data_IF_526905729261
#
_entry.id   IF_526905729261
#
_cell.length_a   1.000
_cell.length_b   1.000
_cell.length_c   1.000
_cell.angle_alpha   90.00
_cell.angle_beta   90.00
_cell.angle_gamma   90.00
#
_symmetry.space_group_name_H-M   'P 1'
#
loop_
_entity.id
_entity.type
_entity.pdbx_description
1 polymer ?
#
# COMPACT_ATOMS: atom_id res chain seq x y z
N UNK A 1 -6.92 5.46 11.31
CA UNK A 1 -7.71 6.87 11.91
C UNK A 1 -7.72 7.86 10.22
N UNK A 2 -8.82 8.01 9.63
CA UNK A 2 -9.05 9.27 8.72
C UNK A 2 -8.79 10.51 9.47
N UNK A 3 -8.26 11.44 8.88
CA UNK A 3 -8.51 13.03 9.25
C UNK A 3 -8.50 13.31 7.49
N UNK A 4 -9.44 14.45 8.09
CA UNK A 4 -10.02 15.25 6.79
C UNK A 4 -9.67 16.73 6.78
N UNK A 5 -8.37 17.00 5.76
CA UNK A 5 -8.09 18.44 5.54
C UNK A 5 -8.75 18.98 4.26
N UNK A 6 -9.39 19.92 4.87
CA UNK A 6 -9.90 21.12 4.33
C UNK A 6 -9.36 22.15 3.98
N UNK A 7 -9.30 23.05 2.63
CA UNK A 7 -8.81 24.11 1.94
C UNK A 7 -8.83 25.22 2.75
N UNK A 8 -10.05 25.06 3.65
CA UNK A 8 -10.01 26.12 4.40
C UNK A 8 -9.47 26.04 6.07
N UNK A 9 -9.23 24.81 6.40
CA UNK A 9 -8.47 25.30 7.73
C UNK A 9 -6.92 24.97 7.66
N UNK A 10 -6.87 26.36 8.36
CA UNK A 10 -5.12 26.55 8.04
C UNK A 10 -4.80 26.05 9.57
N UNK A 11 -4.14 24.71 9.35
CA UNK A 11 -3.09 24.11 10.11
C UNK A 11 -4.05 23.79 11.44
N UNK A 12 -5.37 23.68 11.64
CA UNK A 12 -5.79 23.28 13.22
C UNK A 12 -6.01 22.26 12.72
N UNK A 13 -6.62 20.90 11.83
CA UNK A 13 -6.62 19.95 11.79
C UNK A 13 -5.71 19.15 11.96
N UNK A 14 -4.46 19.37 11.88
CA UNK A 14 -3.46 18.65 12.11
C UNK A 14 -2.91 18.69 13.34
N UNK A 15 -3.17 19.50 14.29
CA UNK A 15 -2.55 19.82 15.50
C UNK A 15 -3.42 18.57 16.70
N UNK A 16 -4.36 18.03 16.00
CA UNK A 16 -5.15 17.22 17.08
C UNK A 16 -4.51 16.20 17.39
N UNK A 17 -4.22 15.49 16.37
CA UNK A 17 -3.89 14.00 16.08
C UNK A 17 -1.73 13.90 16.76
N UNK A 18 -1.43 15.14 17.03
CA UNK A 18 -0.25 15.47 17.82
C UNK A 18 -0.06 15.01 19.67
N UNK A 19 1.04 14.63 19.69
CA UNK A 19 0.84 14.18 21.20
C UNK A 19 1.99 15.31 21.81
N UNK A 20 1.88 15.75 22.95
CA UNK A 20 2.54 17.20 23.46
C UNK A 20 3.61 17.17 22.49
N UNK A 21 4.84 16.02 23.11
CA UNK A 21 5.95 16.58 22.50
C UNK A 21 6.27 16.87 21.03
N UNK A 22 5.32 15.88 20.29
CA UNK A 22 4.77 16.54 19.00
C UNK A 22 4.50 18.07 18.39
N UNK A 23 3.51 18.15 19.34
CA UNK A 23 3.11 19.91 19.29
C UNK A 23 3.64 20.94 19.35
N UNK A 24 5.11 20.52 20.34
CA UNK A 24 5.99 21.10 20.76
C UNK A 24 7.36 21.40 19.88
N UNK A 25 7.92 20.44 19.44
CA UNK A 25 8.54 20.17 18.49
C UNK A 25 7.83 21.05 16.84
N UNK A 26 6.43 20.88 16.56
CA UNK A 26 5.82 21.51 15.24
C UNK A 26 5.93 22.95 16.07
N UNK A 27 5.54 23.71 17.06
CA UNK A 27 5.68 24.77 17.30
C UNK A 27 6.90 25.36 17.36
N UNK A 28 8.26 25.11 17.90
CA UNK A 28 9.83 25.20 17.71
C UNK A 28 10.00 25.67 16.05
N UNK A 29 9.81 24.36 15.05
CA UNK A 29 10.32 24.51 14.03
C UNK A 29 9.48 25.84 13.53
N UNK A 30 8.12 26.01 13.81
CA UNK A 30 7.21 27.17 13.25
C UNK A 30 8.08 28.52 13.26
N UNK A 31 8.69 28.45 14.72
CA UNK A 31 9.07 29.63 15.20
C UNK A 31 10.50 30.26 14.52
N UNK A 32 11.20 29.14 14.08
CA UNK A 32 12.45 28.99 13.82
C UNK A 32 12.66 29.15 12.01
N UNK A 33 11.49 28.84 11.75
CA UNK A 33 11.97 28.38 9.85
C UNK A 33 10.64 28.73 9.50
N UNK A 34 10.17 29.59 10.29
CA UNK A 34 7.93 30.22 9.45
C UNK A 34 7.52 28.93 9.28
N UNK A 35 6.26 30.08 9.18
CA UNK A 35 5.36 28.78 8.75
C UNK A 35 5.60 28.12 6.93
N UNK A 36 6.16 27.05 7.10
CA UNK A 36 5.56 26.11 5.60
C UNK A 36 4.56 27.39 4.86
N UNK A 37 4.92 27.60 4.07
CA UNK A 37 3.63 27.87 2.90
C UNK A 37 2.93 26.77 2.44
N UNK A 38 1.51 26.86 3.47
CA UNK A 38 0.57 25.64 3.07
C UNK A 38 0.63 25.77 1.91
N UNK A 39 1.03 24.69 0.49
CA UNK A 39 0.53 24.09 -0.48
C UNK A 39 -0.22 22.70 -0.29
N UNK A 40 -1.42 22.55 0.86
CA UNK A 40 -1.93 21.56 1.04
C UNK A 40 -3.00 21.10 0.39
N UNK A 41 -3.31 19.56 -0.12
CA UNK A 41 -4.32 19.66 -0.98
C UNK A 41 -5.65 19.01 -0.47
N UNK A 42 -6.50 19.66 -0.15
CA UNK A 42 -8.17 18.95 -0.11
C UNK A 42 -8.33 17.26 -0.16
N UNK A 43 -7.87 16.47 0.43
CA UNK A 43 -7.99 15.27 -0.04
C UNK A 43 -8.69 14.45 1.82
N UNK A 44 -9.00 13.00 1.90
CA UNK A 44 -8.92 12.08 2.60
C UNK A 44 -7.18 11.47 2.88
N UNK A 45 -6.52 11.44 3.72
CA UNK A 45 -4.98 10.68 4.10
C UNK A 45 -4.74 10.27 5.42
N UNK A 46 -4.08 9.05 5.31
CA UNK A 46 -3.99 7.45 5.48
C UNK A 46 -3.23 8.68 6.66
N UNK A 47 -2.97 9.30 8.19
CA UNK A 47 -2.08 9.46 8.80
C UNK A 47 -1.80 8.60 10.38
N UNK A 48 -0.90 8.45 10.27
CA UNK A 48 0.08 7.35 11.24
C UNK A 48 0.24 8.17 12.22
N UNK A 49 0.52 8.13 13.44
CA UNK A 49 1.22 8.95 14.73
C UNK A 49 2.92 8.26 14.56
N UNK A 50 2.76 7.47 14.01
CA UNK A 50 4.43 7.16 13.90
C UNK A 50 5.00 7.94 12.76
N UNK A 51 4.34 8.18 11.59
CA UNK A 51 5.13 9.11 10.77
C UNK A 51 5.91 10.41 11.44
N UNK A 52 5.49 11.12 12.80
CA UNK A 52 5.72 12.29 12.52
C UNK A 52 5.10 13.49 11.83
N UNK A 53 5.16 14.33 12.39
CA UNK A 53 4.86 15.93 11.91
C UNK A 53 5.38 16.10 10.33
N UNK A 54 6.40 15.75 10.25
CA UNK A 54 7.49 15.48 9.03
C UNK A 54 6.32 14.58 7.54
N UNK A 55 6.33 13.44 8.14
CA UNK A 55 5.62 12.90 7.40
C UNK A 55 4.25 12.96 7.20
N UNK A 56 3.63 13.18 8.36
CA UNK A 56 2.32 13.75 7.89
C UNK A 56 1.89 15.07 6.50
N UNK A 57 2.88 15.89 7.01
CA UNK A 57 3.31 17.07 6.27
C UNK A 57 3.70 16.33 4.31
N UNK A 58 4.63 15.60 4.57
CA UNK A 58 4.85 14.96 2.99
C UNK A 58 3.84 14.05 2.74
N UNK A 59 2.96 13.36 3.14
CA UNK A 59 1.63 12.97 2.73
C UNK A 59 0.74 13.97 2.38
N UNK A 60 0.25 15.43 2.92
CA UNK A 60 -0.38 16.20 2.89
C UNK A 60 0.01 16.88 1.81
N UNK A 61 1.13 16.97 1.27
CA UNK A 61 2.22 17.81 0.23
C UNK A 61 2.19 16.77 -1.11
N UNK A 62 1.79 15.58 -0.90
CA UNK A 62 2.44 14.59 -2.49
C UNK A 62 1.94 14.94 -3.16
N UNK A 63 0.55 15.48 -3.17
CA UNK A 63 -0.59 15.98 -4.68
C UNK A 63 -0.20 16.94 -4.91
N UNK A 64 0.74 17.30 -5.48
CA UNK A 64 0.99 18.71 -6.63
C UNK A 64 0.32 18.94 -7.79
N UNK A 65 -0.45 17.68 -8.34
CA UNK A 65 -0.68 18.15 -9.74
C UNK A 65 -2.31 18.30 -9.28
N UNK A 66 -2.86 18.89 -10.57
CA UNK A 66 -4.27 19.36 -10.61
C UNK A 66 -4.69 17.50 -11.04
N UNK A 67 -6.26 17.27 -11.08
CA UNK A 67 -7.07 15.98 -11.15
C UNK A 67 -6.21 15.16 -12.26
N UNK A 68 -5.25 15.06 -12.55
CA UNK A 68 -5.15 13.85 -13.86
C UNK A 68 -5.10 12.41 -13.14
N UNK A 69 -6.06 11.71 -13.38
CA UNK A 69 -6.19 10.89 -13.12
C UNK A 69 -5.69 10.09 -14.18
N UNK A 70 -5.04 8.77 -13.71
CA UNK A 70 -4.49 7.63 -15.22
C UNK A 70 -5.17 6.64 -14.61
N UNK A 71 -5.71 5.76 -15.30
CA UNK A 71 -6.10 4.43 -15.18
C UNK A 71 -5.17 3.28 -15.73
N UNK A 72 -4.62 2.79 -14.92
CA UNK A 72 -3.65 1.57 -14.85
C UNK A 72 -3.74 0.15 -14.76
N UNK A 73 -3.88 -0.50 -15.98
CA UNK A 73 -3.96 -2.33 -15.79
C UNK A 73 -2.55 -2.68 -15.58
N UNK A 74 -2.92 -3.65 -14.10
CA UNK A 74 -1.41 -4.46 -13.32
C UNK A 74 -2.35 -6.07 -13.85
N UNK A 75 -1.15 -6.70 -15.13
CA UNK A 75 -1.51 -8.15 -14.72
C UNK A 75 -1.47 -8.97 -13.89
N UNK A 76 -1.82 -10.38 -14.05
CA UNK A 76 -1.57 -11.30 -13.10
C UNK A 76 -0.07 -11.81 -12.91
N UNK A 77 0.57 -11.91 -12.55
CA UNK A 77 2.05 -12.10 -12.64
C UNK A 77 2.93 -11.55 -12.01
N UNK A 78 2.59 -10.24 -12.19
CA UNK A 78 3.66 -9.02 -12.06
C UNK A 78 4.20 -9.05 -10.98
N UNK A 79 5.47 -8.64 -10.56
CA UNK A 79 5.92 -8.78 -9.69
C UNK A 79 5.98 -7.19 -9.13
N UNK A 80 6.54 -7.22 -7.67
CA UNK A 80 6.52 -5.56 -7.09
C UNK A 80 7.14 -4.47 -8.00
N UNK A 81 8.81 -4.76 -8.61
CA UNK A 81 9.68 -3.72 -9.42
C UNK A 81 8.75 -3.52 -10.54
N UNK A 82 8.48 -4.34 -10.95
CA UNK A 82 7.36 -4.10 -12.27
C UNK A 82 5.99 -3.23 -11.82
N UNK A 83 5.43 -3.76 -10.96
CA UNK A 83 4.20 -2.84 -10.49
C UNK A 83 4.70 -1.35 -10.11
N UNK A 84 5.54 -1.32 -9.58
CA UNK A 84 6.89 0.16 -9.51
C UNK A 84 7.34 1.19 -10.40
N UNK A 85 7.73 0.24 -11.21
CA UNK A 85 8.36 0.81 -12.55
C UNK A 85 6.85 1.53 -13.71
N UNK A 86 5.76 0.85 -13.95
CA UNK A 86 4.52 1.23 -14.14
C UNK A 86 3.74 2.10 -13.20
N UNK A 87 3.95 2.58 -11.87
CA UNK A 87 3.58 3.42 -11.37
C UNK A 87 4.27 5.02 -11.58
N UNK A 88 5.19 4.47 -11.75
CA UNK A 88 6.41 5.84 -12.19
C UNK A 88 6.18 6.39 -13.59
N UNK A 89 6.25 5.26 -14.51
CA UNK A 89 6.41 5.52 -15.50
C UNK A 89 5.01 6.62 -16.44
N UNK A 90 3.75 6.30 -15.21
CA UNK A 90 2.44 6.96 -15.43
C UNK A 90 2.89 8.35 -14.29
N UNK A 91 4.03 8.18 -13.50
CA UNK A 91 3.83 9.76 -13.20
C UNK A 91 2.88 9.48 -11.27
N UNK A 92 2.46 8.45 -11.04
CA UNK A 92 1.41 8.32 -9.15
C UNK A 92 2.61 8.43 -8.60
N UNK A 93 4.19 7.57 -8.42
CA UNK A 93 4.54 7.69 -7.47
C UNK A 93 6.13 7.25 -8.26
N UNK A 94 7.43 7.69 -7.23
CA UNK A 94 8.57 6.86 -7.91
C UNK A 94 8.74 5.83 -7.24
N UNK A 95 9.72 4.70 -8.15
CA UNK A 95 9.66 3.25 -8.33
C UNK A 95 10.50 3.13 -6.94
N UNK A 96 11.47 3.82 -6.49
CA UNK A 96 12.18 4.24 -4.89
C UNK A 96 11.24 4.02 -3.92
N UNK A 97 10.46 5.26 -3.96
CA UNK A 97 9.53 5.29 -2.61
C UNK A 97 7.96 4.36 -2.73
N UNK A 98 8.29 4.04 -3.58
CA UNK A 98 7.32 2.90 -3.79
C UNK A 98 7.67 1.74 -3.09
N UNK A 99 8.88 0.91 -3.53
CA UNK A 99 9.41 0.07 -2.76
C UNK A 99 10.09 0.24 -1.40
N UNK A 100 10.30 1.62 -0.97
CA UNK A 100 11.15 1.84 0.44
C UNK A 100 9.18 1.47 1.31
N UNK A 101 8.14 1.87 0.84
CA UNK A 101 6.95 2.15 1.54
C UNK A 101 6.33 0.81 1.55
N UNK A 102 6.77 -0.35 0.94
CA UNK A 102 6.60 -1.65 1.02
C UNK A 102 7.34 -2.12 2.01
N UNK A 103 8.32 -1.82 1.98
CA UNK A 103 9.37 -2.71 3.38
C UNK A 103 9.07 -1.16 4.71
N UNK A 104 8.87 -0.57 4.96
CA UNK A 104 8.62 0.57 6.18
C UNK A 104 7.70 0.68 6.65
N UNK A 105 6.55 1.10 5.79
CA UNK A 105 5.15 1.38 5.92
C UNK A 105 4.55 -0.03 6.31
N UNK A 106 3.66 0.21 7.97
CA UNK A 106 3.09 -0.65 8.22
C UNK A 106 1.35 -0.82 7.85
N UNK A 107 0.42 -1.75 7.50
CA UNK A 107 -0.33 -1.72 6.71
C UNK A 107 -1.38 -2.68 7.73
N UNK A 108 -2.80 -2.15 8.16
CA UNK A 108 -3.44 -2.95 9.04
C UNK A 108 -4.62 -3.82 8.61
N UNK A 109 -3.89 -5.02 8.21
CA UNK A 109 -4.69 -5.99 7.49
C UNK A 109 -4.65 -7.35 7.70
N UNK A 110 -5.93 -7.85 8.34
CA UNK A 110 -5.32 -9.15 8.79
C UNK A 110 -4.98 -10.27 8.61
N UNK A 111 -4.79 -10.24 7.15
CA UNK A 111 -4.25 -11.63 6.14
C UNK A 111 -2.57 -11.45 6.03
N UNK A 112 -2.28 -10.21 6.61
CA UNK A 112 -0.84 -9.65 6.40
C UNK A 112 -0.32 -10.10 7.78
N UNK A 113 -0.96 -10.47 8.32
CA UNK A 113 -0.38 -11.10 10.26
C UNK A 113 0.24 -12.83 9.86
N UNK A 114 -0.41 -13.10 8.82
CA UNK A 114 0.47 -14.23 8.39
C UNK A 114 2.05 -14.31 7.43
N UNK A 115 2.31 -13.37 7.27
CA UNK A 115 3.85 -13.47 6.81
C UNK A 115 4.77 -13.61 7.61
N UNK A 116 5.12 -14.67 7.65
CA UNK A 116 6.62 -15.32 8.40
C UNK A 116 7.53 -15.02 7.62
N UNK A 117 8.31 -14.91 8.61
CA UNK A 117 10.00 -14.79 7.83
C UNK A 117 10.39 -13.66 6.60
N UNK A 118 9.64 -12.80 7.16
CA UNK A 118 9.94 -11.10 6.33
C UNK A 118 11.33 -10.68 5.88
N UNK A 119 12.29 -11.50 6.57
CA UNK A 119 13.92 -11.16 6.33
C UNK A 119 14.53 -11.81 5.59
N UNK A 120 13.39 -13.18 4.93
CA UNK A 120 14.23 -13.81 3.97
C UNK A 120 13.47 -13.33 2.37
N UNK A 121 12.83 -12.26 2.37
CA UNK A 121 11.94 -12.26 1.32
C UNK A 121 12.47 -10.81 0.69
N UNK A 122 12.23 -10.56 -0.13
CA UNK A 122 13.28 -9.32 -1.37
C UNK A 122 12.16 -8.51 -0.80
N UNK A 123 10.72 -8.61 -0.52
CA UNK A 123 9.43 -7.58 -0.64
C UNK A 123 8.51 -7.99 -0.54
N UNK A 124 8.37 -7.26 1.24
CA UNK A 124 7.43 -7.88 2.06
C UNK A 124 5.93 -8.70 1.74
N UNK A 125 5.62 -7.48 0.80
CA UNK A 125 4.01 -7.53 0.19
C UNK A 125 3.73 -8.61 -1.12
N UNK A 126 5.07 -8.93 -1.58
CA UNK A 126 4.94 -10.18 -2.91
C UNK A 126 3.97 -11.15 -2.99
N UNK A 127 3.38 -11.11 -3.71
CA UNK A 127 2.16 -11.76 -4.21
C UNK A 127 0.80 -11.30 -3.04
N UNK A 128 0.90 -10.46 -2.32
CA UNK A 128 -0.34 -9.46 -2.13
C UNK A 128 -0.82 -8.35 -3.04
N UNK A 129 -0.62 -7.96 -3.72
CA UNK A 129 -0.81 -6.68 -4.89
C UNK A 129 -1.68 -7.27 -5.60
N UNK A 130 -3.43 -7.34 -5.10
CA UNK A 130 -3.82 -7.64 -6.41
C UNK A 130 -3.86 -7.61 -7.67
N UNK A 131 -3.65 -8.27 -8.48
CA UNK A 131 -3.78 -7.50 -10.05
C UNK A 131 -5.43 -7.27 -10.56
N UNK A 132 -5.74 -5.77 -11.10
CA UNK A 132 -6.89 -5.23 -11.50
C UNK A 132 -6.39 -4.08 -12.11
N UNK A 133 -7.88 -3.01 -12.79
CA UNK A 133 -7.51 -1.98 -12.99
C UNK A 133 -7.56 -0.90 -11.85
N UNK A 134 -6.91 -0.21 -12.07
CA UNK A 134 -6.77 1.02 -10.79
C UNK A 134 -7.01 2.26 -11.55
N UNK A 135 -7.60 3.36 -10.23
CA UNK A 135 -7.21 4.77 -10.83
C UNK A 135 -6.54 5.11 -9.85
N UNK A 136 -5.60 6.16 -10.14
CA UNK A 136 -4.88 7.05 -9.77
C UNK A 136 -4.70 8.18 -9.81
N UNK A 137 -3.82 9.26 -8.87
CA UNK A 137 -3.50 10.33 -9.28
C UNK A 137 -2.28 10.48 -9.59
N UNK A 138 -1.89 11.78 -10.43
CA UNK A 138 -0.04 11.18 -10.81
C UNK A 138 -0.03 12.42 -8.97
N UNK A 139 1.50 12.18 -8.58
CA UNK A 139 1.89 12.41 -7.72
C UNK A 139 0.91 11.79 -6.08
N UNK A 140 0.29 10.78 -6.72
CA UNK A 140 -0.02 10.07 -5.12
C UNK A 140 0.69 9.20 -4.58
N UNK A 141 0.50 9.38 -3.19
CA UNK A 141 1.68 8.98 -1.99
C UNK A 141 1.60 7.59 -2.61
N UNK A 142 2.68 6.80 -2.09
CA UNK A 142 2.97 5.50 -2.15
C UNK A 142 1.94 4.59 -1.38
N UNK A 143 1.67 5.23 -0.23
CA UNK A 143 0.73 4.22 0.84
C UNK A 143 -0.34 4.46 0.35
N UNK A 144 -0.75 5.39 -0.45
CA UNK A 144 -2.47 5.38 -0.86
C UNK A 144 -2.40 4.28 -1.97
N UNK A 145 -1.47 4.65 -3.02
CA UNK A 145 -1.12 3.47 -3.84
C UNK A 145 -1.19 1.67 -3.51
N UNK A 146 -0.31 1.40 -2.21
CA UNK A 146 -0.21 0.26 -2.26
C UNK A 146 -1.66 -0.26 -1.63
N UNK A 147 -2.65 0.64 -0.90
CA UNK A 147 -4.05 0.16 -0.43
C UNK A 147 -4.98 -0.07 -0.89
N UNK A 148 -5.15 0.56 -2.30
CA UNK A 148 -5.55 0.30 -3.19
C UNK A 148 -5.46 -1.00 -3.49
N UNK A 149 -4.62 -1.85 -4.00
CA UNK A 149 -4.09 -3.13 -4.21
C UNK A 149 -3.86 -4.02 -2.80
N UNK A 150 -4.20 -3.38 -1.91
CA UNK A 150 -4.52 -4.53 -0.62
C UNK A 150 -5.98 -4.41 -0.17
N UNK A 151 -6.52 -3.32 -0.66
CA UNK A 151 -8.00 -3.40 -0.28
C UNK A 151 -8.56 -4.02 -1.34
N UNK A 152 -8.63 -3.89 -2.96
CA UNK A 152 -8.83 -5.26 -3.86
C UNK A 152 -8.46 -6.28 -3.15
N UNK A 153 -7.33 -7.06 -2.54
CA UNK A 153 -7.04 -8.09 -1.97
C UNK A 153 -7.65 -8.35 -0.89
N UNK A 154 -8.38 -7.69 0.02
CA UNK A 154 -9.32 -7.42 0.77
C UNK A 154 -10.44 -7.62 0.47
N UNK A 155 -10.62 -7.60 -0.55
CA UNK A 155 -12.47 -7.73 -1.36
C UNK A 155 -12.49 -9.18 -2.00
N UNK A 156 -11.33 -9.86 -1.98
CA UNK A 156 -11.31 -10.89 -2.92
C UNK A 156 -11.17 -12.08 -1.44
N UNK A 157 -10.16 -11.95 -1.17
CA UNK A 157 -9.81 -12.65 0.28
C UNK A 157 -10.70 -12.71 1.46
N UNK A 158 -11.91 -13.38 1.09
CA UNK A 158 -13.47 -13.46 1.82
C UNK A 158 -12.90 -14.36 3.10
N UNK A 159 -14.27 -14.65 4.31
CA UNK A 159 -13.73 -14.99 5.49
C UNK A 159 -13.99 -16.94 5.56
N UNK A 160 -14.60 -17.09 3.97
CA UNK A 160 -14.75 -18.40 2.94
C UNK A 160 -13.43 -19.01 2.63
N UNK A 161 -12.72 -18.46 1.72
CA UNK A 161 -10.82 -18.38 1.88
C UNK A 161 -10.64 -18.53 2.95
N UNK A 162 -10.39 -17.82 3.61
CA UNK A 162 -9.82 -18.27 4.92
C UNK A 162 -9.92 -19.33 6.24
N UNK A 163 -11.35 -19.68 5.89
CA UNK A 163 -11.81 -21.02 6.59
C UNK A 163 -11.39 -22.16 5.79
N UNK A 164 -11.47 -21.81 4.56
CA UNK A 164 -10.74 -23.39 3.53
C UNK A 164 -9.26 -23.25 3.74
N UNK A 165 -8.79 -22.36 3.79
CA UNK A 165 -7.03 -22.02 4.00
C UNK A 165 -6.89 -22.80 5.73
N UNK A 166 -7.46 -22.17 6.38
CA UNK A 166 -7.09 -23.48 7.94
C UNK A 166 -7.43 -24.41 8.11
N UNK A 167 -8.46 -25.05 7.10
CA UNK A 167 -9.08 -26.38 6.77
C UNK A 167 -8.13 -27.09 6.21
N UNK A 168 -6.93 -26.80 5.38
CA UNK A 168 -6.08 -27.53 4.15
C UNK A 168 -4.76 -27.15 5.54
N UNK A 169 -4.68 -26.80 7.02
CA UNK A 169 -3.79 -26.30 7.17
C UNK A 169 -2.76 -25.58 6.88
N UNK A 170 -3.55 -24.58 5.53
CA UNK A 170 -2.31 -23.36 5.37
C UNK A 170 -2.47 -21.88 5.83
N UNK A 171 -1.52 -21.24 5.95
CA UNK A 171 -1.85 -19.47 6.20
C UNK A 171 -1.85 -19.05 4.80
N UNK A 172 -2.57 -17.54 4.68
CA UNK A 172 -2.72 -16.98 3.61
C UNK A 172 -1.39 -17.22 2.90
N UNK A 173 0.17 -16.46 3.23
CA UNK A 173 1.14 -16.74 3.18
C UNK A 173 1.45 -17.94 2.05
N UNK A 174 1.03 -19.03 2.81
CA UNK A 174 1.65 -20.11 1.64
C UNK A 174 0.70 -20.94 0.48
N UNK A 175 -0.63 -20.25 1.09
CA UNK A 175 -1.47 -20.43 -0.23
C UNK A 175 -1.34 -19.27 -1.31
N UNK A 176 -0.50 -18.16 -0.70
CA UNK A 176 -0.34 -17.42 -2.15
C UNK A 176 1.26 -17.64 -3.12
N UNK A 177 1.97 -18.42 -2.17
CA UNK A 177 3.18 -18.91 -2.62
C UNK A 177 2.75 -20.28 -3.31
N UNK A 178 1.88 -20.92 -2.78
CA UNK A 178 1.10 -22.12 -4.10
C UNK A 178 0.47 -21.29 -5.42
N UNK A 179 -0.11 -20.54 -5.20
CA UNK A 179 -1.13 -19.69 -6.02
C UNK A 179 0.36 -19.28 -7.33
N UNK A 180 1.19 -18.45 -6.95
CA UNK A 180 2.43 -17.75 -7.49
C UNK A 180 3.10 -18.83 -8.32
N UNK A 181 3.32 -19.95 -7.90
CA UNK A 181 4.14 -21.45 -8.56
C UNK A 181 3.11 -21.88 -9.89
N UNK A 182 2.17 -21.64 -9.19
CA UNK A 182 1.07 -22.42 -10.23
C UNK A 182 0.79 -21.35 -11.49
N UNK A 183 0.24 -20.16 -11.36
CA UNK A 183 0.63 -18.72 -11.94
C UNK A 183 1.80 -19.03 -13.15
N UNK A 184 2.61 -19.36 -13.05
CA UNK A 184 4.10 -19.21 -13.13
C UNK A 184 4.16 -20.45 -14.05
N UNK A 185 3.49 -21.69 -13.81
CA UNK A 185 3.97 -23.01 -14.26
C UNK A 185 2.67 -23.06 -15.33
N UNK A 186 1.31 -23.08 -14.91
CA UNK A 186 0.57 -22.67 -15.81
C UNK A 186 0.40 -22.33 -17.80
N UNK A 187 -0.06 -22.69 -18.20
CA UNK A 187 0.12 -22.24 -19.46
C UNK A 187 -1.12 -21.66 -19.95
N UNK A 188 -2.59 -22.28 -19.10
CA UNK A 188 -3.79 -21.79 -19.35
C UNK A 188 -4.30 -22.34 -17.93
N UNK A 189 -5.89 -21.81 -17.98
CA UNK A 189 -6.92 -22.05 -16.48
C UNK A 189 -6.55 -23.76 -16.59
N UNK A 190 -6.86 -24.25 -17.63
CA UNK A 190 -7.46 -25.36 -17.55
C UNK A 190 -6.09 -26.78 -16.99
N UNK A 191 -4.49 -26.21 -16.59
CA UNK A 191 -3.41 -26.70 -16.42
C UNK A 191 -3.48 -26.63 -15.27
N UNK A 192 -3.60 -25.31 -14.28
CA UNK A 192 -3.69 -24.84 -12.88
C UNK A 192 -4.34 -26.14 -11.95
N UNK A 193 -5.41 -26.35 -12.05
CA UNK A 193 -5.82 -27.45 -11.24
C UNK A 193 -4.71 -28.99 -11.38
N UNK A 194 -3.86 -29.68 -12.45
CA UNK A 194 -3.45 -30.46 -12.27
C UNK A 194 -1.84 -29.80 -11.91
N UNK A 195 -1.66 -28.67 -11.93
CA UNK A 195 -0.56 -28.55 -11.71
C UNK A 195 -0.52 -28.48 -9.90
N UNK A 196 -1.93 -27.76 -9.31
CA UNK A 196 -2.10 -27.62 -7.96
C UNK A 196 -2.02 -29.30 -7.47
N UNK A 197 -2.33 -30.33 -7.93
CA UNK A 197 -2.32 -32.06 -7.40
C UNK A 197 -1.00 -31.99 -7.38
N UNK A 198 -0.11 -31.68 -8.30
CA UNK A 198 0.96 -32.01 -8.37
C UNK A 198 2.00 -31.49 -7.25
N UNK A 199 1.18 -30.15 -6.68
CA UNK A 199 2.56 -29.45 -5.46
C UNK A 199 1.66 -30.48 -4.57
N UNK A 200 0.75 -30.52 -4.32
CA UNK A 200 -0.49 -31.12 -2.84
C UNK A 200 0.34 -32.46 -2.48
N UNK A 201 0.83 -33.11 -3.96
CA UNK A 201 0.99 -34.54 -3.52
C UNK A 201 2.33 -35.03 -3.31
N UNK A 202 3.06 -33.84 -3.23
CA UNK A 202 4.43 -33.66 -2.92
C UNK A 202 4.82 -33.48 -1.45
#
# INVERSE_FOLDING_TARGET
MFYKVSSAAKGTGMKSGLNKIQKLGYKIKVLFVGPPEPEYISGVYYLQPSMGVEGMLYECRAVQAGPNTVTLLFPEGWSIPQIAARLEEYGVCTSAYFIKAISESQFDYSFLSSIKNSENRTYRLEGYLFPSTYDFFQGESANIAIRRFLDAFSDVWTDAYDKRAKELGYSVDEILTIASIIQREAADDTQMKLISSVIHNR
#
